data_IF_196597710562
#
_entry.id   IF_196597710562
#
_cell.length_a   1.000
_cell.length_b   1.000
_cell.length_c   1.000
_cell.angle_alpha   90.00
_cell.angle_beta   90.00
_cell.angle_gamma   90.00
#
_symmetry.space_group_name_H-M   'P 1'
#
loop_
_entity.id
_entity.type
_entity.pdbx_description
1 polymer ?
#
# COMPACT_ATOMS: atom_id res chain seq x y z
N UNK A 1 -17.31 -10.20 25.44
CA UNK A 1 -18.47 -10.19 24.69
C UNK A 1 -18.25 -8.80 23.67
N UNK A 2 -18.80 -9.36 22.61
CA UNK A 2 -18.45 -8.93 21.22
C UNK A 2 -19.30 -7.88 21.42
N UNK A 3 -18.82 -6.80 20.72
CA UNK A 3 -19.54 -5.40 20.40
C UNK A 3 -20.43 -5.32 18.99
N UNK A 4 -21.31 -6.57 19.40
CA UNK A 4 -22.23 -6.27 18.07
C UNK A 4 -22.81 -4.74 17.47
N UNK A 5 -22.24 -4.57 16.41
CA UNK A 5 -23.21 -3.47 15.32
C UNK A 5 -24.20 -3.23 15.10
N UNK A 6 -25.12 -2.68 15.51
CA UNK A 6 -26.35 -2.39 14.69
C UNK A 6 -26.47 -2.93 13.54
N UNK A 7 -27.43 -3.32 12.38
CA UNK A 7 -27.13 -3.45 11.07
C UNK A 7 -26.93 -2.05 10.28
N UNK A 8 -27.52 -1.07 10.85
CA UNK A 8 -27.54 0.41 10.52
C UNK A 8 -26.29 1.57 10.99
N UNK A 9 -25.45 0.74 11.92
CA UNK A 9 -23.91 1.07 12.05
C UNK A 9 -23.21 0.44 10.81
N UNK A 10 -23.41 -0.54 10.38
CA UNK A 10 -22.38 -1.35 10.06
C UNK A 10 -22.94 -1.29 8.04
N UNK A 11 -23.99 -0.46 8.51
CA UNK A 11 -24.28 0.17 6.76
C UNK A 11 -23.43 1.83 6.38
N UNK A 12 -23.50 2.63 7.75
CA UNK A 12 -22.85 3.10 7.70
C UNK A 12 -21.33 3.23 7.18
N UNK A 13 -20.96 2.39 8.18
CA UNK A 13 -18.86 1.71 7.69
C UNK A 13 -18.86 1.52 6.51
N UNK A 14 -19.92 0.47 6.42
CA UNK A 14 -19.72 -0.04 4.33
C UNK A 14 -20.08 1.19 3.21
N UNK A 15 -20.60 2.41 3.29
CA UNK A 15 -20.45 3.72 3.25
C UNK A 15 -19.66 4.46 3.24
N UNK A 16 -19.08 4.59 4.65
CA UNK A 16 -18.03 5.61 4.46
C UNK A 16 -16.56 5.05 3.72
N UNK A 17 -16.49 3.71 4.13
CA UNK A 17 -15.28 2.75 3.34
C UNK A 17 -15.61 3.04 1.75
N UNK A 18 -16.42 2.77 1.43
CA UNK A 18 -16.60 2.57 -0.09
C UNK A 18 -16.33 4.14 -0.71
N UNK A 19 -17.13 4.94 0.00
CA UNK A 19 -16.76 6.88 -0.23
C UNK A 19 -15.47 6.82 -0.25
N UNK A 20 -14.73 6.60 0.94
CA UNK A 20 -13.47 6.98 0.95
C UNK A 20 -12.23 6.89 0.25
N UNK A 21 -12.70 5.10 -0.37
CA UNK A 21 -11.93 4.98 -1.63
C UNK A 21 -12.45 5.35 -2.77
N UNK A 22 -13.53 5.41 -3.39
CA UNK A 22 -13.68 6.15 -4.60
C UNK A 22 -13.85 7.72 -4.62
N UNK A 23 -13.69 8.66 -3.86
CA UNK A 23 -13.41 9.72 -3.75
C UNK A 23 -12.37 10.76 -2.93
N UNK A 24 -11.50 9.67 -2.41
CA UNK A 24 -9.93 10.14 -1.60
C UNK A 24 -10.74 10.97 -0.16
N UNK A 25 -11.71 11.32 -0.13
CA UNK A 25 -11.92 12.28 0.85
C UNK A 25 -13.17 11.71 1.91
N UNK A 26 -13.57 12.40 2.76
CA UNK A 26 -14.59 11.32 3.86
C UNK A 26 -16.08 12.35 3.14
N UNK A 27 -17.31 11.56 3.57
CA UNK A 27 -18.16 12.25 3.09
C UNK A 27 -19.10 13.03 4.43
N UNK A 28 -19.77 13.86 3.82
CA UNK A 28 -20.87 15.04 4.97
C UNK A 28 -21.76 14.10 5.44
N UNK A 29 -22.51 14.80 6.37
CA UNK A 29 -23.41 14.10 7.40
C UNK A 29 -24.47 14.09 6.68
N UNK A 30 -24.79 14.71 5.43
CA UNK A 30 -25.83 14.93 4.50
C UNK A 30 -25.48 13.40 3.52
N UNK A 31 -24.55 13.25 3.33
CA UNK A 31 -23.86 12.47 2.12
C UNK A 31 -24.57 10.92 2.85
N UNK A 32 -23.66 10.96 3.98
CA UNK A 32 -24.23 9.59 4.57
C UNK A 32 -25.87 9.38 5.22
N UNK A 33 -26.43 10.04 5.38
CA UNK A 33 -27.74 10.33 5.58
C UNK A 33 -28.73 9.98 4.27
N UNK A 34 -28.35 10.68 3.59
CA UNK A 34 -28.93 9.94 1.89
C UNK A 34 -28.74 8.65 1.71
N UNK A 35 -27.21 8.21 1.63
CA UNK A 35 -26.92 7.25 1.66
C UNK A 35 -28.01 5.32 2.18
N UNK A 36 -27.84 5.77 4.00
CA UNK A 36 -28.33 4.63 4.77
C UNK A 36 -29.82 4.90 5.00
N UNK A 37 -30.28 5.63 4.02
CA UNK A 37 -31.63 6.02 4.01
C UNK A 37 -32.23 6.90 5.61
N UNK A 38 -31.83 7.91 6.51
CA UNK A 38 -32.04 8.71 7.63
C UNK A 38 -32.00 10.12 7.02
N UNK A 39 -33.30 10.45 7.03
CA UNK A 39 -33.19 11.62 7.00
C UNK A 39 -32.77 12.78 8.27
N UNK A 40 -32.54 12.27 9.28
CA UNK A 40 -32.67 13.18 10.15
C UNK A 40 -30.84 12.83 10.40
N UNK A 41 -30.12 14.03 10.08
CA UNK A 41 -28.62 14.39 10.93
C UNK A 41 -28.50 14.33 11.98
N UNK A 42 -29.42 14.72 12.75
CA UNK A 42 -29.08 14.07 14.73
C UNK A 42 -29.10 12.40 14.91
N UNK A 43 -29.57 11.82 13.70
CA UNK A 43 -29.94 10.81 14.03
C UNK A 43 -28.19 9.92 13.42
N UNK A 44 -27.70 10.16 12.53
CA UNK A 44 -26.65 10.17 11.58
C UNK A 44 -25.20 9.86 12.73
N UNK A 45 -25.21 11.47 13.28
CA UNK A 45 -24.47 12.51 14.32
C UNK A 45 -24.55 11.28 15.85
N UNK A 46 -25.41 10.69 15.52
CA UNK A 46 -25.49 9.84 16.86
C UNK A 46 -24.93 8.48 16.99
N UNK A 47 -25.39 8.00 15.21
CA UNK A 47 -24.74 6.73 15.29
C UNK A 47 -23.14 7.08 15.27
N UNK A 48 -22.79 8.28 14.38
CA UNK A 48 -21.70 8.24 14.40
C UNK A 48 -20.41 7.90 15.73
N UNK A 49 -21.28 8.88 16.64
CA UNK A 49 -20.75 9.42 17.97
C UNK A 49 -20.76 7.58 18.22
N UNK A 50 -21.40 7.11 18.28
CA UNK A 50 -21.87 5.47 18.94
C UNK A 50 -19.87 4.94 18.61
N UNK A 51 -20.31 4.67 17.05
CA UNK A 51 -18.82 4.38 15.97
C UNK A 51 -17.74 4.51 16.75
N UNK A 52 -17.47 5.62 17.03
CA UNK A 52 -16.66 6.59 17.45
C UNK A 52 -15.76 6.12 18.95
N UNK A 53 -17.16 6.30 19.56
CA UNK A 53 -16.51 5.65 21.22
C UNK A 53 -16.35 3.80 21.24
N UNK A 54 -16.97 3.44 20.32
CA UNK A 54 -16.69 2.25 19.71
C UNK A 54 -15.01 1.93 19.01
N UNK A 55 -14.54 3.04 18.84
CA UNK A 55 -13.15 3.03 18.06
C UNK A 55 -13.31 2.81 16.68
N UNK A 56 -14.00 2.45 15.88
CA UNK A 56 -14.74 2.36 14.71
C UNK A 56 -14.36 3.68 13.82
N UNK A 57 -14.47 4.52 14.10
CA UNK A 57 -13.88 5.88 13.55
C UNK A 57 -13.41 6.99 14.58
N UNK A 58 -12.65 8.01 13.92
CA UNK A 58 -12.15 9.69 14.66
C UNK A 58 -12.91 10.27 13.91
N UNK A 59 -13.15 11.06 14.77
CA UNK A 59 -13.53 12.80 13.65
C UNK A 59 -12.71 13.73 14.68
N UNK A 60 -12.32 14.24 14.15
CA UNK A 60 -11.75 15.83 13.84
C UNK A 60 -12.84 17.00 13.88
N UNK A 61 -13.24 17.76 14.72
CA UNK A 61 -14.98 18.70 14.68
C UNK A 61 -14.05 19.78 14.16
N UNK A 62 -13.13 20.33 14.64
CA UNK A 62 -12.58 21.76 13.88
C UNK A 62 -12.47 21.87 12.15
N UNK A 63 -12.57 20.20 11.74
CA UNK A 63 -11.92 20.67 10.30
C UNK A 63 -13.23 19.58 9.86
N UNK A 64 -13.66 20.48 8.49
CA UNK A 64 -14.49 20.14 7.88
C UNK A 64 -13.65 18.50 7.18
N UNK A 65 -14.77 17.79 6.95
CA UNK A 65 -14.69 16.15 6.61
C UNK A 65 -13.30 15.56 7.56
N UNK A 66 -13.38 15.92 8.95
CA UNK A 66 -12.80 15.45 9.61
C UNK A 66 -12.77 13.67 10.08
N UNK A 67 -13.24 13.20 9.22
CA UNK A 67 -13.60 11.82 9.67
C UNK A 67 -12.42 10.68 8.99
N UNK A 68 -12.08 9.96 10.20
CA UNK A 68 -11.21 9.06 9.75
C UNK A 68 -11.96 7.51 9.85
N UNK A 69 -12.00 6.49 9.45
CA UNK A 69 -11.93 5.30 9.73
C UNK A 69 -10.88 4.38 10.22
N UNK A 70 -11.22 3.52 11.47
CA UNK A 70 -9.59 2.96 12.27
C UNK A 70 -9.55 1.94 11.63
N UNK A 71 -8.92 0.75 12.11
CA UNK A 71 -8.23 -0.26 11.69
C UNK A 71 -9.44 -1.17 12.29
N UNK A 72 -10.64 -0.68 13.67
CA UNK A 72 -11.44 -1.45 14.09
C UNK A 72 -12.44 -1.65 12.84
N UNK A 73 -12.73 -0.49 11.96
CA UNK A 73 -13.84 -0.64 11.06
C UNK A 73 -13.22 -1.45 10.16
N UNK A 74 -12.33 -1.73 9.94
CA UNK A 74 -11.65 -2.75 8.93
C UNK A 74 -10.81 -4.15 9.47
N UNK A 75 -11.13 -4.89 9.75
CA UNK A 75 -10.53 -5.70 10.07
C UNK A 75 -9.66 -6.55 9.22
N UNK A 76 -9.90 -6.00 8.06
CA UNK A 76 -9.38 -6.69 6.72
C UNK A 76 -8.39 -5.44 6.31
N UNK A 77 -9.23 -4.30 6.79
CA UNK A 77 -7.59 -2.80 6.02
C UNK A 77 -7.02 -3.05 7.44
N UNK A 78 -6.19 -4.17 7.81
CA UNK A 78 -4.86 -4.15 8.41
C UNK A 78 -4.50 -2.61 8.19
N UNK A 79 -3.83 -2.03 9.14
CA UNK A 79 -2.79 -0.83 9.44
C UNK A 79 -1.91 -1.83 7.94
N UNK A 80 -1.74 -1.19 6.78
CA UNK A 80 -1.46 -2.48 5.62
C UNK A 80 0.05 -2.72 5.59
N UNK A 81 0.11 -4.14 6.17
CA UNK A 81 1.13 -4.89 7.17
C UNK A 81 2.64 -4.52 6.57
N UNK A 82 2.81 -3.26 7.19
CA UNK A 82 4.56 -2.63 6.92
C UNK A 82 5.39 -3.85 6.85
N UNK A 83 5.51 -4.15 5.41
CA UNK A 83 6.96 -5.06 5.26
C UNK A 83 8.21 -4.66 4.66
N UNK A 84 9.42 -4.92 5.48
CA UNK A 84 10.49 -4.44 5.45
C UNK A 84 10.98 -5.31 4.65
N UNK A 85 11.46 -4.47 3.65
CA UNK A 85 12.04 -5.54 2.06
C UNK A 85 13.74 -5.02 2.80
N UNK A 86 14.66 -5.96 2.35
CA UNK A 86 15.83 -5.76 2.32
C UNK A 86 16.14 -5.00 1.31
N UNK A 87 17.31 -4.39 1.12
CA UNK A 87 17.82 -3.25 0.41
C UNK A 87 19.08 -4.03 0.41
N UNK A 88 19.37 -4.38 -1.04
CA UNK A 88 20.58 -5.50 -1.22
C UNK A 88 21.65 -4.68 -1.65
N UNK A 89 21.39 -3.41 -1.95
CA UNK A 89 22.69 -3.03 -2.23
C UNK A 89 21.98 -2.06 -3.54
N UNK A 90 22.85 -1.66 -4.49
CA UNK A 90 22.95 -0.91 -5.68
C UNK A 90 23.18 -1.59 -7.35
N UNK A 91 22.53 -1.43 -8.06
CA UNK A 91 22.24 -1.67 -9.36
C UNK A 91 23.16 -0.74 -10.26
N UNK A 92 24.25 -1.29 -10.76
CA UNK A 92 25.31 -0.39 -11.52
C UNK A 92 24.96 -1.64 -12.44
N UNK A 93 25.30 -0.71 -14.07
CA UNK A 93 25.63 -1.42 -15.46
C UNK A 93 26.82 -2.22 -15.11
N UNK A 94 26.85 -3.23 -15.24
CA UNK A 94 27.88 -4.30 -15.38
C UNK A 94 28.61 -5.34 -14.77
N UNK A 95 27.64 -5.20 -13.51
CA UNK A 95 28.17 -6.08 -11.97
C UNK A 95 26.88 -6.45 -11.80
N UNK A 96 27.08 -7.89 -11.68
CA UNK A 96 26.28 -9.35 -11.45
C UNK A 96 25.61 -8.78 -10.10
N UNK A 97 24.48 -9.07 -9.69
CA UNK A 97 24.05 -9.04 -9.10
C UNK A 97 23.91 -9.92 -8.35
N UNK A 98 24.72 -10.05 -6.45
CA UNK A 98 24.56 -10.78 -5.74
C UNK A 98 23.21 -11.54 -5.69
N UNK A 99 22.86 -12.68 -6.30
CA UNK A 99 21.36 -13.48 -5.89
C UNK A 99 21.75 -13.89 -4.26
N UNK A 100 20.72 -12.95 -3.41
CA UNK A 100 20.44 -14.04 -2.44
C UNK A 100 20.39 -15.14 -2.82
N UNK A 101 21.03 -16.44 -1.92
CA UNK A 101 21.10 -17.52 -1.88
C UNK A 101 20.42 -17.43 -0.17
N UNK A 102 19.36 -18.54 -0.17
CA UNK A 102 18.93 -18.13 1.39
C UNK A 102 19.10 -18.14 2.43
N UNK A 103 20.58 -18.17 2.36
CA UNK A 103 21.43 -17.74 3.56
C UNK A 103 22.76 -16.77 3.07
N UNK A 104 22.60 -15.88 2.35
CA UNK A 104 22.83 -14.60 2.41
C UNK A 104 23.01 -13.57 3.57
N UNK A 105 24.11 -13.35 4.04
CA UNK A 105 24.60 -12.33 5.04
C UNK A 105 23.79 -10.94 4.89
N UNK A 106 22.84 -10.37 4.90
CA UNK A 106 22.04 -8.96 4.71
C UNK A 106 23.56 -7.81 4.82
N UNK A 107 24.13 -8.01 4.25
CA UNK A 107 25.56 -7.21 3.84
C UNK A 107 24.38 -5.52 3.65
N UNK A 108 24.11 -5.05 5.51
CA UNK A 108 23.01 -3.57 5.18
C UNK A 108 21.75 -4.53 5.87
N UNK A 109 21.74 -3.52 7.19
CA UNK A 109 20.47 -3.46 8.54
C UNK A 109 19.79 -2.11 7.45
N UNK A 110 20.13 -2.08 6.25
CA UNK A 110 19.29 -1.18 5.27
C UNK A 110 18.05 -1.78 5.04
N UNK A 111 16.51 -1.47 5.31
CA UNK A 111 15.32 -2.01 4.91
C UNK A 111 14.66 -0.67 4.34
N UNK A 112 13.88 -0.74 3.88
CA UNK A 112 13.01 0.08 3.25
C UNK A 112 11.49 -0.57 4.15
N UNK A 113 10.32 0.08 4.23
CA UNK A 113 9.49 0.02 4.77
C UNK A 113 8.24 0.23 3.71
N UNK A 114 7.59 -0.74 3.27
CA UNK A 114 6.17 -0.52 2.13
C UNK A 114 5.26 -0.73 2.84
N UNK A 115 4.03 -0.51 2.33
CA UNK A 115 2.33 -1.21 2.66
C UNK A 115 2.57 -2.29 2.18
N UNK A 116 1.30 -3.49 2.55
CA UNK A 116 1.27 -4.69 1.41
C UNK A 116 0.82 -4.48 0.22
N UNK A 117 -0.72 -3.22 0.48
CA UNK A 117 -1.13 -3.08 -0.78
C UNK A 117 -0.49 -2.22 -1.65
N UNK A 118 1.14 -1.94 -1.58
CA UNK A 118 1.94 -1.54 -3.10
C UNK A 118 2.61 -3.10 -3.47
N UNK A 119 2.82 -3.76 -2.14
CA UNK A 119 3.92 -4.91 -3.26
C UNK A 119 2.95 -6.35 -3.54
N UNK A 120 1.65 -5.96 -3.24
CA UNK A 120 1.13 -7.39 -3.35
C UNK A 120 0.97 -8.70 -2.37
N UNK A 121 2.24 -9.94 -2.49
CA UNK A 121 2.58 -10.95 -2.12
C UNK A 121 4.41 -10.31 -2.11
N UNK A 122 4.40 -10.05 -0.49
CA UNK A 122 5.73 -10.11 -0.13
C UNK A 122 6.74 -11.54 0.01
N UNK A 123 6.41 -12.55 -0.73
CA UNK A 123 7.09 -13.43 -1.05
C UNK A 123 8.47 -13.55 -1.61
N UNK A 124 9.47 -13.21 -1.23
CA UNK A 124 10.80 -13.12 -2.50
C UNK A 124 10.90 -11.81 -2.50
N UNK A 125 10.73 -10.78 -2.39
CA UNK A 125 10.84 -9.46 -3.21
C UNK A 125 12.14 -9.06 -2.53
N UNK A 126 12.49 -8.26 -2.87
CA UNK A 126 13.86 -7.27 -2.52
C UNK A 126 13.85 -6.11 -3.00
N UNK A 127 14.86 -5.09 -2.58
CA UNK A 127 14.57 -3.60 -2.80
C UNK A 127 16.42 -3.71 -3.73
N UNK A 128 16.58 -3.08 -4.56
CA UNK A 128 18.00 -2.13 -4.74
C UNK A 128 17.42 -0.95 -5.14
N UNK A 129 18.77 0.01 -4.72
CA UNK A 129 19.19 1.53 -5.27
C UNK A 129 19.58 1.62 -6.71
N UNK A 130 19.38 2.10 -7.86
CA UNK A 130 19.43 2.28 -8.97
C UNK A 130 20.69 3.56 -8.76
N UNK A 131 21.95 2.84 -9.45
CA UNK A 131 23.15 3.78 -9.79
C UNK A 131 23.31 4.27 -10.82
N UNK A 132 23.01 5.40 -11.65
CA UNK A 132 23.44 6.13 -13.29
C UNK A 132 22.09 5.95 -13.72
N UNK A 133 22.06 6.57 -15.05
CA UNK A 133 20.85 7.29 -15.94
C UNK A 133 20.70 5.97 -17.24
N UNK A 134 21.22 4.42 -16.65
CA UNK A 134 21.32 2.95 -17.64
C UNK A 134 19.73 2.83 -18.22
N UNK A 135 18.55 2.99 -17.35
CA UNK A 135 17.55 2.85 -16.96
C UNK A 135 16.25 3.93 -17.44
N UNK A 136 16.71 4.93 -18.05
CA UNK A 136 15.90 6.30 -18.44
C UNK A 136 15.04 6.03 -19.20
N UNK A 137 14.98 4.93 -20.24
CA UNK A 137 14.05 4.55 -21.08
C UNK A 137 12.78 3.61 -20.38
N UNK A 138 12.63 3.05 -18.99
CA UNK A 138 11.99 2.57 -18.09
C UNK A 138 11.49 3.46 -16.85
N UNK A 139 11.85 4.84 -17.45
CA UNK A 139 11.64 6.44 -16.20
C UNK A 139 12.13 5.33 -15.08
N UNK A 140 13.52 5.30 -15.23
CA UNK A 140 14.01 4.96 -13.50
C UNK A 140 14.97 5.93 -14.02
N UNK A 141 15.13 6.61 -12.81
CA UNK A 141 16.24 7.29 -12.38
C UNK A 141 17.75 6.59 -11.59
N UNK A 142 18.50 7.74 -11.47
CA UNK A 142 19.82 7.68 -10.87
C UNK A 142 19.29 7.60 -8.98
N UNK A 143 19.34 7.19 -8.37
CA UNK A 143 18.58 7.36 -6.42
C UNK A 143 17.35 6.56 -6.46
N UNK A 144 16.80 6.16 -7.44
CA UNK A 144 15.54 5.74 -7.77
C UNK A 144 15.68 4.14 -6.93
N UNK A 145 14.49 3.42 -6.22
CA UNK A 145 14.18 2.27 -5.53
C UNK A 145 13.47 1.41 -6.87
N UNK A 146 13.97 0.18 -6.75
CA UNK A 146 13.35 -0.68 -7.82
C UNK A 146 13.42 -1.66 -6.89
N UNK A 147 11.79 -2.30 -6.83
CA UNK A 147 11.57 -3.81 -6.06
C UNK A 147 11.32 -4.71 -6.52
N UNK A 148 11.99 -5.73 -6.64
CA UNK A 148 12.12 -6.93 -7.61
C UNK A 148 11.76 -8.24 -6.82
N UNK A 149 11.21 -9.15 -7.55
CA UNK A 149 11.51 -10.72 -7.37
C UNK A 149 11.71 -11.19 -7.82
N UNK A 150 12.43 -12.26 -7.62
CA UNK A 150 13.78 -13.49 -8.01
C UNK A 150 12.31 -14.54 -8.87
N UNK A 151 12.87 -14.34 -10.20
CA UNK A 151 11.57 -15.11 -11.09
C UNK A 151 12.64 -15.55 -12.24
N UNK A 152 12.68 -17.23 -12.19
CA UNK A 152 13.10 -17.77 -13.58
C UNK A 152 12.23 -17.74 -15.10
N UNK A 153 10.96 -16.83 -15.69
CA UNK A 153 10.42 -17.07 -16.14
C UNK A 153 9.58 -15.64 -16.16
N UNK A 154 9.57 -14.69 -17.29
CA UNK A 154 9.30 -13.05 -17.24
C UNK A 154 7.70 -13.65 -18.46
N UNK A 155 6.49 -12.86 -17.69
CA UNK A 155 5.24 -13.12 -18.96
C UNK A 155 5.66 -12.11 -19.93
N UNK A 156 4.69 -12.00 -20.98
CA UNK A 156 4.31 -10.35 -21.83
C UNK A 156 3.62 -9.77 -20.90
N UNK A 157 3.99 -8.34 -21.02
CA UNK A 157 4.03 -7.33 -20.01
C UNK A 157 4.37 -6.82 -18.82
N UNK A 158 5.33 -7.82 -18.49
CA UNK A 158 6.38 -7.69 -16.91
C UNK A 158 7.08 -7.17 -17.34
N UNK A 159 7.95 -6.14 -16.59
CA UNK A 159 9.20 -5.97 -16.69
C UNK A 159 10.03 -6.19 -15.71
N UNK A 160 11.08 -6.88 -16.45
CA UNK A 160 12.23 -7.78 -15.68
C UNK A 160 13.44 -6.83 -16.11
N UNK A 161 14.47 -6.88 -14.94
CA UNK A 161 16.03 -6.43 -15.18
C UNK A 161 16.76 -7.63 -15.72
N UNK A 162 17.37 -7.74 -17.36
CA UNK A 162 17.77 -8.49 -17.37
C UNK A 162 19.55 -8.31 -17.72
N UNK A 163 20.41 -9.58 -17.71
CA UNK A 163 21.89 -9.43 -17.58
C UNK A 163 22.06 -9.72 -19.22
N UNK A 164 22.51 -8.61 -20.07
CA UNK A 164 23.05 -8.91 -21.59
C UNK A 164 24.40 -9.41 -21.64
N UNK A 165 24.57 -10.10 -21.85
CA UNK A 165 25.88 -11.54 -21.43
C UNK A 165 26.80 -10.67 -22.48
N UNK A 166 26.61 -9.79 -24.08
CA UNK A 166 27.09 -9.66 -24.82
C UNK A 166 27.58 -7.83 -24.63
N UNK A 167 27.44 -7.28 -23.35
CA UNK A 167 27.26 -6.10 -23.37
C UNK A 167 28.02 -6.03 -21.97
N UNK A 168 27.95 -6.96 -21.18
CA UNK A 168 28.27 -6.99 -19.72
C UNK A 168 26.99 -6.62 -18.88
N UNK A 169 26.19 -5.64 -19.72
CA UNK A 169 24.90 -4.57 -19.11
C UNK A 169 23.68 -5.05 -18.56
N UNK A 170 23.47 -4.46 -17.24
CA UNK A 170 22.16 -4.57 -16.75
C UNK A 170 21.07 -3.48 -17.63
N UNK A 171 20.22 -3.89 -17.68
CA UNK A 171 18.69 -3.05 -18.16
C UNK A 171 17.47 -3.65 -17.85
N UNK A 172 16.50 -2.82 -17.53
CA UNK A 172 14.71 -3.15 -17.17
C UNK A 172 14.61 -3.18 -18.20
N UNK A 173 13.48 -4.28 -18.67
CA UNK A 173 13.17 -3.92 -20.49
C UNK A 173 11.58 -4.53 -19.85
N UNK A 174 10.58 -3.89 -20.41
CA UNK A 174 9.26 -4.37 -20.69
C UNK A 174 8.81 -5.80 -22.04
N UNK A 175 8.56 -6.90 -21.26
CA UNK A 175 8.18 -7.84 -22.30
C UNK A 175 6.71 -7.99 -22.99
#
# INVERSE_FOLDING_TARGET
MGKHLSERQQRILEFLDKYIVENSYPPSIREIGAAVGISSTSVVSYNLRRLEERGYISRDREVSRGLKLTAAAHPQVLPSAVVRLPLLGRIVAGAPIPIPASDFPLMGDETIELTRDILGDPAGLYALQVEGNSMIDALVHDGDVVVMRHQQRVENGEMAAVWLKENGEMTLKRF
#
